data_IF_368965468022
#
_entry.id   IF_368965468022
#
_cell.length_a   1.000
_cell.length_b   1.000
_cell.length_c   1.000
_cell.angle_alpha   90.00
_cell.angle_beta   90.00
_cell.angle_gamma   90.00
#
_symmetry.space_group_name_H-M   'P 1'
#
loop_
_entity.id
_entity.type
_entity.pdbx_description
1 polymer ?
#
# COMPACT_ATOMS: atom_id res chain seq x y z
N UNK A 1 27.88 9.13 -1.69
CA UNK A 1 28.26 9.94 -0.59
C UNK A 1 28.30 11.31 -0.82
N UNK A 2 29.32 12.11 -1.49
CA UNK A 2 29.55 13.40 -1.39
C UNK A 2 28.48 14.46 -2.18
N UNK A 3 27.71 13.59 -3.19
CA UNK A 3 26.87 14.70 -3.18
C UNK A 3 25.35 14.75 -2.61
N UNK A 4 25.36 13.55 -2.19
CA UNK A 4 24.02 13.99 -0.77
C UNK A 4 24.29 14.74 0.09
N UNK A 5 25.87 14.76 1.01
CA UNK A 5 26.19 15.74 1.34
C UNK A 5 26.07 17.47 0.96
N UNK A 6 26.29 17.35 0.00
CA UNK A 6 25.80 18.69 -1.05
C UNK A 6 24.40 18.81 -0.75
N UNK A 7 23.67 18.44 -1.37
CA UNK A 7 22.65 18.32 -1.27
C UNK A 7 21.82 18.85 0.35
N UNK A 8 21.90 17.76 1.49
CA UNK A 8 21.38 18.41 2.19
C UNK A 8 22.44 19.84 2.90
N UNK A 9 23.40 19.85 2.65
CA UNK A 9 23.82 20.92 2.90
C UNK A 9 23.13 22.31 2.30
N UNK A 10 22.76 22.21 1.45
CA UNK A 10 21.78 23.17 0.60
C UNK A 10 20.37 23.14 1.27
N UNK A 11 19.48 21.80 1.09
CA UNK A 11 19.19 22.04 2.08
C UNK A 11 18.79 22.86 3.84
N UNK A 12 20.23 22.44 4.27
CA UNK A 12 20.13 23.07 5.62
C UNK A 12 20.18 24.32 5.72
N UNK A 13 20.75 24.76 4.35
CA UNK A 13 21.30 26.46 3.78
C UNK A 13 19.68 27.12 3.78
N UNK A 14 19.24 26.54 3.24
CA UNK A 14 17.64 27.02 2.87
C UNK A 14 16.60 26.61 3.88
N UNK A 15 16.97 26.25 5.46
CA UNK A 15 16.26 26.28 6.23
C UNK A 15 14.98 25.08 6.86
N UNK A 16 15.48 24.11 5.96
CA UNK A 16 15.51 22.22 6.43
C UNK A 16 16.15 22.19 7.64
N UNK A 17 14.75 21.95 8.29
CA UNK A 17 15.69 21.82 9.66
C UNK A 17 15.19 20.25 9.83
N UNK A 18 14.05 19.44 9.25
CA UNK A 18 13.45 18.40 9.37
C UNK A 18 14.10 17.94 7.93
N UNK A 19 14.96 16.27 7.30
CA UNK A 19 14.92 15.88 6.56
C UNK A 19 14.43 14.48 6.28
N UNK A 20 14.07 14.01 5.87
CA UNK A 20 13.32 12.35 5.83
C UNK A 20 14.37 11.65 4.69
N UNK A 21 14.71 10.70 4.97
CA UNK A 21 15.87 9.77 3.95
C UNK A 21 14.36 8.71 3.98
N UNK A 22 14.08 8.20 2.53
CA UNK A 22 13.89 6.75 2.87
C UNK A 22 14.79 5.55 2.61
N UNK A 23 15.00 4.80 3.35
CA UNK A 23 15.50 3.85 3.63
C UNK A 23 14.58 2.39 3.60
N UNK A 24 13.79 2.20 2.58
CA UNK A 24 12.99 0.56 2.76
C UNK A 24 13.52 -0.68 2.97
N UNK A 25 15.08 -0.61 2.19
CA UNK A 25 16.19 -1.80 1.98
C UNK A 25 16.16 -2.17 3.59
N UNK A 26 15.65 -1.48 4.49
CA UNK A 26 16.30 -2.33 5.86
C UNK A 26 14.91 -3.18 5.98
N UNK A 27 14.03 -3.31 5.38
CA UNK A 27 12.71 -4.10 5.82
C UNK A 27 13.00 -5.65 5.38
N UNK A 28 14.09 -5.58 4.39
CA UNK A 28 15.11 -6.83 3.63
C UNK A 28 15.99 -7.26 4.39
N UNK A 29 16.19 -8.83 3.98
CA UNK A 29 17.33 -9.69 4.16
C UNK A 29 18.63 -8.74 3.92
N UNK A 30 19.39 -7.91 4.69
CA UNK A 30 20.42 -7.29 4.60
C UNK A 30 21.71 -7.84 4.77
N UNK A 31 22.71 -8.09 3.67
CA UNK A 31 23.96 -8.77 4.25
C UNK A 31 24.74 -7.33 4.95
N UNK A 32 25.95 -8.36 5.19
CA UNK A 32 26.99 -8.01 6.50
C UNK A 32 27.30 -6.07 5.98
N UNK A 33 27.57 -6.52 4.51
CA UNK A 33 28.59 -5.35 3.98
C UNK A 33 27.24 -4.07 3.71
N UNK A 34 26.10 -4.03 3.52
CA UNK A 34 24.83 -3.44 3.37
C UNK A 34 24.76 -3.10 5.10
N UNK A 35 24.38 -3.84 6.18
CA UNK A 35 24.66 -3.13 7.53
C UNK A 35 26.12 -2.36 7.56
N UNK A 36 27.13 -2.56 7.15
CA UNK A 36 28.21 -1.44 7.42
C UNK A 36 28.43 -0.39 6.45
N UNK A 37 27.42 0.00 5.16
CA UNK A 37 27.38 0.83 4.37
C UNK A 37 26.31 1.85 5.82
N UNK A 38 25.33 1.31 6.24
CA UNK A 38 24.25 2.25 6.96
C UNK A 38 25.22 3.13 7.62
N UNK A 39 25.72 2.09 8.63
CA UNK A 39 26.63 2.95 9.49
C UNK A 39 27.56 3.69 9.49
N UNK A 40 28.11 3.22 8.03
CA UNK A 40 29.49 4.02 7.84
C UNK A 40 28.39 6.04 7.08
N UNK A 41 27.19 5.61 6.35
CA UNK A 41 26.56 6.65 5.86
C UNK A 41 25.93 7.53 6.79
N UNK A 42 25.56 6.98 7.80
CA UNK A 42 24.84 8.07 8.55
C UNK A 42 25.51 8.42 9.57
N UNK A 43 26.59 8.20 10.32
CA UNK A 43 27.92 8.82 11.02
C UNK A 43 28.80 9.48 10.22
N UNK A 44 28.55 9.57 8.80
CA UNK A 44 29.24 10.83 7.84
C UNK A 44 28.30 11.73 8.02
N UNK A 45 26.86 11.46 7.96
CA UNK A 45 25.70 12.46 7.75
C UNK A 45 26.10 13.62 9.09
N UNK A 46 25.65 12.94 10.07
CA UNK A 46 26.01 13.37 11.44
C UNK A 46 26.85 14.08 11.74
N UNK A 47 28.19 13.51 11.01
CA UNK A 47 29.42 14.56 11.93
C UNK A 47 29.52 15.55 10.81
N UNK A 48 28.82 15.66 9.68
CA UNK A 48 29.02 17.10 8.77
C UNK A 48 27.99 17.86 8.96
N UNK A 49 26.67 17.44 9.68
CA UNK A 49 25.52 17.86 9.25
C UNK A 49 25.13 17.62 10.89
N UNK A 50 25.77 18.18 12.02
CA UNK A 50 25.37 17.89 13.24
C UNK A 50 23.82 18.22 13.86
N UNK A 51 23.50 19.29 12.92
CA UNK A 51 21.80 20.22 13.96
C UNK A 51 21.02 19.50 12.42
N UNK A 52 21.10 19.23 11.91
CA UNK A 52 20.11 18.42 10.77
C UNK A 52 19.56 17.06 11.76
N UNK A 53 18.26 17.64 11.59
CA UNK A 53 17.23 15.92 11.97
C UNK A 53 16.92 14.96 11.04
N UNK A 54 17.39 14.25 11.06
CA UNK A 54 17.29 12.89 9.95
C UNK A 54 15.90 12.08 10.45
N UNK A 55 15.06 11.88 9.57
CA UNK A 55 13.33 10.84 9.89
C UNK A 55 14.37 9.82 8.76
N UNK A 56 14.67 8.69 9.35
CA UNK A 56 14.85 7.44 9.08
C UNK A 56 13.80 6.73 8.55
N UNK A 57 13.44 6.60 7.60
CA UNK A 57 11.80 6.20 7.01
C UNK A 57 11.90 4.82 6.70
N UNK A 58 11.23 3.73 7.11
CA UNK A 58 10.82 2.62 6.74
C UNK A 58 9.64 2.33 6.13
N UNK A 59 9.21 1.59 5.49
CA UNK A 59 7.62 1.62 5.00
C UNK A 59 7.66 -0.32 4.42
N UNK A 60 6.77 -0.49 4.15
CA UNK A 60 5.97 -1.94 3.33
C UNK A 60 6.22 -3.20 4.08
N UNK A 61 6.84 -3.17 5.22
CA UNK A 61 7.37 -4.33 5.83
C UNK A 61 7.85 -3.64 7.31
N UNK A 62 8.52 -4.76 7.98
CA UNK A 62 9.02 -4.75 9.36
C UNK A 62 10.53 -4.77 9.62
N UNK A 63 11.29 -4.11 10.23
CA UNK A 63 12.44 -4.22 10.62
C UNK A 63 13.18 -5.31 11.05
N UNK A 64 12.53 -6.18 11.54
CA UNK A 64 12.77 -7.91 11.72
C UNK A 64 14.06 -7.63 12.47
N UNK A 65 15.08 -8.86 11.56
CA UNK A 65 16.58 -8.94 12.30
C UNK A 65 17.75 -7.84 12.64
N UNK A 66 17.35 -6.54 11.25
CA UNK A 66 17.73 -5.47 11.23
C UNK A 66 16.97 -3.83 12.26
N UNK A 67 16.08 -4.60 13.06
CA UNK A 67 15.87 -3.56 14.32
C UNK A 67 17.17 -3.12 15.14
N UNK A 68 17.68 -3.80 15.77
CA UNK A 68 18.83 -3.23 16.23
C UNK A 68 20.03 -2.04 15.40
N UNK A 69 19.89 -2.77 14.12
CA UNK A 69 20.77 -1.75 13.57
C UNK A 69 20.11 -0.46 13.04
N UNK A 70 18.91 -0.14 12.99
CA UNK A 70 18.13 1.03 12.51
C UNK A 70 18.20 1.55 14.16
N UNK A 71 18.39 1.18 14.70
CA UNK A 71 18.04 1.87 16.50
C UNK A 71 19.42 2.54 16.71
N UNK A 72 20.22 1.75 16.16
CA UNK A 72 21.68 2.36 16.46
C UNK A 72 22.39 3.35 16.12
N UNK A 73 21.51 3.70 14.44
CA UNK A 73 21.78 4.83 13.72
C UNK A 73 21.91 6.28 13.93
N UNK A 74 22.54 7.28 13.79
CA UNK A 74 22.39 8.26 14.72
C UNK A 74 21.54 8.95 13.65
N UNK A 75 20.23 9.23 14.19
CA UNK A 75 18.90 9.59 13.38
C UNK A 75 18.40 10.45 14.43
N UNK A 76 17.64 11.60 14.38
CA UNK A 76 16.18 12.09 15.29
C UNK A 76 15.32 11.15 15.05
N UNK A 77 14.42 10.91 14.14
CA UNK A 77 13.54 9.90 14.28
C UNK A 77 13.65 9.21 13.18
N UNK A 78 12.77 8.09 13.44
CA UNK A 78 12.65 6.52 13.06
C UNK A 78 11.11 6.64 12.69
N UNK A 79 11.03 6.35 11.79
CA UNK A 79 9.38 6.12 11.14
C UNK A 79 9.31 4.48 10.49
N UNK A 80 8.15 3.49 10.93
CA UNK A 80 7.88 2.16 10.70
C UNK A 80 6.35 2.54 10.41
N UNK A 81 6.45 1.47 9.64
CA UNK A 81 5.00 0.98 8.92
C UNK A 81 4.48 0.01 10.22
N UNK A 82 3.71 0.61 10.65
CA UNK A 82 2.33 -0.08 11.93
C UNK A 82 1.58 -0.72 11.14
N UNK A 83 0.87 -0.32 10.18
CA UNK A 83 -0.11 -0.91 9.01
C UNK A 83 0.09 -2.16 8.57
N UNK A 84 1.24 -2.01 7.96
CA UNK A 84 1.71 -3.81 7.37
C UNK A 84 2.55 -4.36 8.35
N UNK A 85 3.05 -4.08 9.88
CA UNK A 85 3.87 -4.50 10.40
C UNK A 85 3.38 -4.31 12.28
N UNK A 86 1.97 -3.98 12.82
CA UNK A 86 1.81 -3.55 13.87
C UNK A 86 2.51 -4.28 15.30
N UNK A 87 2.96 -5.61 15.17
CA UNK A 87 3.36 -6.42 15.95
C UNK A 87 4.81 -5.34 16.07
N UNK A 88 5.55 -5.18 15.56
CA UNK A 88 7.19 -4.90 15.69
C UNK A 88 7.16 -3.43 16.80
N UNK A 89 5.81 -3.09 17.27
CA UNK A 89 5.66 -1.84 17.79
C UNK A 89 6.34 -1.67 19.32
N UNK A 90 6.04 -3.44 19.86
CA UNK A 90 6.42 -3.87 20.96
C UNK A 90 7.77 -3.53 21.08
N UNK A 91 8.18 -4.41 20.35
CA UNK A 91 10.14 -4.89 20.03
C UNK A 91 11.08 -3.36 19.57
N UNK A 92 10.33 -2.29 19.23
CA UNK A 92 10.94 -1.49 19.32
C UNK A 92 10.82 -0.49 20.58
N UNK A 93 9.81 -0.38 21.30
CA UNK A 93 9.44 -0.28 22.08
C UNK A 93 10.11 -0.05 23.01
N UNK A 94 10.22 -1.55 23.03
CA UNK A 94 11.51 -2.50 24.40
C UNK A 94 13.05 -1.80 24.22
N UNK A 95 13.34 -1.84 22.94
CA UNK A 95 15.07 -1.14 22.22
C UNK A 95 15.12 0.23 22.07
N UNK A 96 14.15 1.06 22.13
CA UNK A 96 14.26 2.39 21.78
C UNK A 96 15.38 3.26 22.69
N UNK A 97 16.41 3.84 21.78
CA UNK A 97 17.07 4.74 22.82
C UNK A 97 16.28 6.29 24.05
N UNK A 98 16.64 6.55 24.34
CA UNK A 98 16.28 7.82 25.29
C UNK A 98 16.15 9.01 24.21
N UNK A 99 16.67 9.28 23.13
CA UNK A 99 17.14 10.35 22.16
C UNK A 99 16.46 10.28 20.94
N UNK A 100 16.19 9.17 20.92
CA UNK A 100 15.54 8.44 19.25
C UNK A 100 14.07 8.61 19.40
N UNK A 101 13.53 9.87 18.19
CA UNK A 101 11.87 9.85 18.20
C UNK A 101 11.10 8.32 17.52
N UNK A 102 10.01 8.44 17.82
CA UNK A 102 9.13 7.42 16.84
C UNK A 102 7.99 7.96 16.21
N UNK A 103 7.72 7.77 14.31
CA UNK A 103 7.16 8.45 13.69
C UNK A 103 6.12 7.08 13.76
N UNK A 104 4.72 7.07 14.04
CA UNK A 104 4.13 5.91 13.65
C UNK A 104 3.31 5.70 12.33
N UNK A 105 3.69 4.79 11.46
CA UNK A 105 2.69 4.69 10.40
C UNK A 105 1.59 4.18 10.31
N UNK A 106 0.37 4.73 11.15
CA UNK A 106 -0.70 4.26 11.37
C UNK A 106 -2.18 4.02 10.58
N UNK A 107 -2.07 4.95 8.74
CA UNK A 107 -3.00 5.46 7.94
C UNK A 107 -2.22 4.26 6.61
N UNK A 108 -2.95 3.81 6.62
CA UNK A 108 -2.28 2.76 5.29
C UNK A 108 -2.44 3.51 4.53
N UNK A 109 -1.10 3.90 3.72
CA UNK A 109 -0.51 4.44 2.30
C UNK A 109 -0.67 3.71 0.94
N UNK A 110 -0.88 2.63 1.10
CA UNK A 110 -1.42 1.37 0.36
C UNK A 110 -2.37 1.06 0.04
N UNK A 111 -3.46 1.22 0.56
CA UNK A 111 -4.91 0.73 0.21
C UNK A 111 -6.03 1.99 0.55
N UNK A 112 -6.86 1.56 -0.07
CA UNK A 112 -8.52 3.02 -0.22
C UNK A 112 -9.44 3.07 1.26
N UNK A 113 -9.02 1.70 2.04
CA UNK A 113 -9.98 1.69 3.33
C UNK A 113 -9.62 2.78 4.05
N UNK A 114 -11.02 3.40 4.61
CA UNK A 114 -11.02 4.12 5.81
C UNK A 114 -10.20 3.78 7.07
N UNK A 115 -9.26 4.45 7.61
CA UNK A 115 -8.59 3.83 9.09
C UNK A 115 -9.27 3.98 9.99
N UNK A 116 -9.09 2.72 10.75
CA UNK A 116 -9.86 2.66 12.13
C UNK A 116 -9.40 3.19 12.75
N UNK A 117 -9.95 4.15 13.77
CA UNK A 117 -9.40 5.13 14.33
C UNK A 117 -9.11 4.52 15.51
N UNK A 118 -9.95 4.07 16.27
CA UNK A 118 -9.79 3.13 17.52
C UNK A 118 -8.57 2.23 17.57
N UNK A 119 -8.56 1.23 16.55
CA UNK A 119 -6.92 0.91 16.62
C UNK A 119 -5.75 1.64 16.79
N UNK A 120 -5.89 2.77 15.57
CA UNK A 120 -5.02 3.43 15.93
C UNK A 120 -4.18 4.15 16.86
N UNK A 121 -5.50 4.48 17.56
CA UNK A 121 -5.18 4.96 18.59
C UNK A 121 -4.68 4.64 19.86
N UNK A 122 -4.87 3.41 19.91
CA UNK A 122 -4.70 2.56 20.93
C UNK A 122 -3.10 2.19 20.71
N UNK A 123 -2.30 2.06 19.29
CA UNK A 123 -0.85 2.25 18.92
C UNK A 123 -0.21 3.70 19.27
N UNK A 124 -1.11 4.60 19.30
CA UNK A 124 -0.36 6.19 19.36
C UNK A 124 -0.72 5.88 20.94
N UNK A 125 -1.27 5.91 21.81
CA UNK A 125 -1.50 6.14 23.45
C UNK A 125 -0.39 5.35 23.87
N UNK A 126 -0.28 3.91 23.22
CA UNK A 126 1.16 3.14 23.82
C UNK A 126 2.41 3.92 24.04
N UNK A 127 2.34 4.36 22.57
CA UNK A 127 3.75 5.02 22.27
C UNK A 127 4.02 6.19 23.28
N UNK A 128 2.95 6.82 23.12
CA UNK A 128 2.94 8.03 24.28
C UNK A 128 3.11 8.17 25.67
N UNK A 129 2.46 7.10 26.25
CA UNK A 129 2.38 6.50 27.59
C UNK A 129 4.37 5.80 27.87
N UNK A 130 5.02 5.48 27.03
CA UNK A 130 6.41 4.98 27.06
C UNK A 130 7.74 6.31 27.04
N UNK A 131 6.92 6.89 25.72
CA UNK A 131 8.35 7.94 24.89
C UNK A 131 7.50 9.33 25.71
N UNK A 132 6.65 9.44 26.15
CA UNK A 132 6.29 11.07 25.71
C UNK A 132 5.24 11.49 24.76
N UNK A 133 4.84 12.71 24.87
CA UNK A 133 4.47 13.09 23.61
C UNK A 133 4.86 13.90 22.50
N UNK A 134 6.16 14.49 23.07
CA UNK A 134 7.10 14.87 22.21
C UNK A 134 7.84 13.97 21.81
N UNK A 135 8.27 12.66 21.90
CA UNK A 135 9.22 11.81 21.31
C UNK A 135 8.07 11.36 19.71
N UNK A 136 6.52 11.17 20.01
CA UNK A 136 5.34 10.81 18.41
C UNK A 136 5.28 11.71 17.56
N UNK A 137 5.73 11.20 16.68
CA UNK A 137 4.99 11.90 15.06
C UNK A 137 3.66 11.03 14.72
N UNK A 138 2.94 11.21 14.13
CA UNK A 138 2.14 10.22 13.50
C UNK A 138 1.65 10.69 12.13
N UNK A 139 2.11 9.67 11.34
CA UNK A 139 1.87 9.43 10.00
C UNK A 139 1.11 8.91 9.21
N UNK A 140 0.72 8.54 7.94
CA UNK A 140 1.03 7.52 6.86
C UNK A 140 1.85 6.43 6.96
N UNK A 141 1.30 5.50 7.09
CA UNK A 141 2.42 3.95 6.78
C UNK A 141 3.74 4.16 5.63
N UNK A 142 3.12 4.98 4.61
CA UNK A 142 3.91 5.35 3.77
C UNK A 142 3.54 6.26 2.63
N UNK A 143 4.32 6.32 1.68
CA UNK A 143 4.14 7.49 0.56
C UNK A 143 2.10 7.48 0.46
N UNK A 144 1.35 8.49 0.25
CA UNK A 144 0.34 8.40 -0.52
C UNK A 144 0.31 8.15 -1.65
N UNK A 145 1.44 8.02 -2.41
CA UNK A 145 1.19 8.03 -3.71
C UNK A 145 0.60 6.63 -4.70
N UNK A 146 0.21 5.90 -3.27
CA UNK A 146 0.48 4.09 -4.15
C UNK A 146 -1.29 4.03 -3.73
N UNK A 147 -2.68 5.79 -3.43
CA UNK A 147 -3.70 6.18 -3.32
C UNK A 147 -3.98 6.69 -3.96
N UNK A 148 -5.50 6.51 -4.77
CA UNK A 148 -6.34 7.96 -5.65
C UNK A 148 -6.17 8.97 -4.96
N UNK A 149 -6.62 10.02 -5.33
CA UNK A 149 -5.86 11.59 -5.17
C UNK A 149 -7.27 11.92 -4.36
N UNK A 150 -8.66 12.10 -4.51
CA UNK A 150 -9.68 12.58 -3.56
C UNK A 150 -10.79 11.83 -4.01
N UNK A 151 -11.31 11.00 -3.29
CA UNK A 151 -12.95 10.54 -2.94
C UNK A 151 -13.83 10.78 -3.21
N UNK A 152 -13.95 12.38 -3.24
CA UNK A 152 -15.20 13.13 -3.20
C UNK A 152 -15.23 13.50 -4.80
N UNK A 153 -14.42 12.99 -6.15
CA UNK A 153 -14.46 13.21 -7.25
C UNK A 153 -15.25 11.64 -7.48
N UNK A 154 -15.57 10.39 -6.71
CA UNK A 154 -16.26 9.22 -7.07
C UNK A 154 -17.70 9.86 -7.07
N UNK A 155 -18.49 10.50 -8.08
CA UNK A 155 -20.20 10.92 -7.81
C UNK A 155 -20.90 10.14 -8.44
N UNK A 156 -20.27 9.03 -9.37
CA UNK A 156 -21.38 8.29 -9.59
C UNK A 156 -21.66 6.52 -8.62
N UNK A 157 -23.11 7.03 -8.08
CA UNK A 157 -23.71 6.29 -7.41
C UNK A 157 -23.97 4.91 -7.92
N UNK A 158 -24.22 4.55 -9.09
CA UNK A 158 -24.49 3.31 -9.91
C UNK A 158 -23.14 2.34 -9.68
N UNK A 159 -21.66 2.95 -9.81
CA UNK A 159 -20.45 2.34 -9.64
C UNK A 159 -19.94 2.64 -8.46
N UNK A 160 -20.40 3.52 -7.13
CA UNK A 160 -19.77 3.33 -5.96
C UNK A 160 -21.06 3.76 -5.37
N UNK A 161 -21.87 3.11 -4.81
CA UNK A 161 -23.11 2.83 -3.66
C UNK A 161 -22.34 3.59 -2.43
N UNK A 162 -22.91 4.35 -1.90
CA UNK A 162 -22.69 5.33 -0.74
C UNK A 162 -22.22 4.13 0.43
N UNK A 163 -23.35 3.56 0.73
CA UNK A 163 -22.80 2.51 2.02
C UNK A 163 -21.53 1.90 1.70
N UNK A 164 -20.58 1.43 0.17
CA UNK A 164 -19.33 1.65 0.41
C UNK A 164 -18.23 2.46 0.28
N UNK A 165 -18.96 3.73 -0.41
CA UNK A 165 -18.13 4.79 -0.05
C UNK A 165 -17.90 5.44 1.16
N UNK A 166 -18.52 4.94 2.42
CA UNK A 166 -18.10 5.62 3.68
C UNK A 166 -17.20 4.86 4.17
N UNK A 167 -16.86 3.84 3.49
CA UNK A 167 -15.74 2.53 4.00
C UNK A 167 -14.43 3.10 3.39
N UNK A 168 -14.18 3.70 2.55
CA UNK A 168 -13.00 4.30 1.87
C UNK A 168 -12.70 6.07 2.26
N UNK A 169 -11.18 6.19 2.39
CA UNK A 169 -10.40 7.10 2.28
C UNK A 169 -9.34 6.99 1.31
N UNK A 170 -9.14 7.89 0.05
CA UNK A 170 -7.87 8.39 -0.78
C UNK A 170 -7.12 9.39 -0.33
N UNK A 171 -5.65 9.67 -1.14
CA UNK A 171 -4.85 10.81 -0.54
C UNK A 171 -5.55 12.08 0.21
N UNK A 172 -6.31 12.29 -0.69
CA UNK A 172 -6.99 13.99 0.53
C UNK A 172 -7.68 12.93 1.85
N UNK A 173 -8.83 12.07 1.97
CA UNK A 173 -8.70 11.73 2.92
C UNK A 173 -8.45 11.34 4.15
N UNK A 174 -7.17 10.66 3.92
CA UNK A 174 -6.20 10.29 4.98
C UNK A 174 -5.29 11.38 5.27
N UNK A 175 -5.19 12.12 4.51
CA UNK A 175 -4.13 13.42 5.20
C UNK A 175 -5.16 14.23 6.21
N UNK A 176 -6.67 13.80 6.48
CA UNK A 176 -7.76 14.47 7.45
C UNK A 176 -7.52 13.12 8.35
N UNK A 177 -7.34 11.73 8.42
CA UNK A 177 -7.19 11.02 8.70
C UNK A 177 -6.12 11.28 9.69
N UNK A 178 -4.74 11.48 9.36
CA UNK A 178 -3.80 11.86 9.95
C UNK A 178 -3.55 12.81 11.33
N UNK A 179 -4.32 14.10 10.49
CA UNK A 179 -4.71 15.34 11.58
C UNK A 179 -5.48 14.88 13.00
N UNK A 180 -6.96 14.52 12.40
CA UNK A 180 -7.97 13.83 13.17
C UNK A 180 -7.55 13.17 14.50
N UNK A 181 -6.32 11.81 14.09
CA UNK A 181 -5.45 11.20 15.03
C UNK A 181 -4.67 11.89 15.84
N UNK A 182 -3.72 12.60 15.47
CA UNK A 182 -3.51 13.61 15.88
C UNK A 182 -4.29 14.75 17.44
N UNK A 183 -4.94 15.02 16.76
CA UNK A 183 -5.88 15.78 17.92
C UNK A 183 -6.94 14.96 18.55
N UNK A 184 -7.14 13.78 18.44
CA UNK A 184 -7.67 12.78 19.27
C UNK A 184 -6.79 12.24 19.83
N UNK A 185 -5.78 12.35 19.77
CA UNK A 185 -4.78 11.77 20.77
C UNK A 185 -3.98 12.55 22.20
N UNK A 186 -4.76 13.78 21.86
CA UNK A 186 -4.21 15.13 22.75
C UNK A 186 -4.91 15.05 23.98
N UNK A 187 -4.72 15.98 25.09
CA UNK A 187 -5.40 15.88 26.30
C UNK A 187 -7.14 16.08 25.91
N UNK A 188 -7.10 17.17 25.22
CA UNK A 188 -8.35 17.87 25.12
C UNK A 188 -9.14 17.64 23.62
N UNK A 189 -9.33 16.84 23.22
CA UNK A 189 -9.69 17.12 21.85
C UNK A 189 -10.69 17.33 21.00
N UNK A 190 -10.35 18.73 19.90
CA UNK A 190 -11.99 19.02 19.66
C UNK A 190 -12.75 18.48 19.36
N UNK A 191 -14.35 19.23 19.60
CA UNK A 191 -15.59 18.90 19.37
C UNK A 191 -15.51 18.26 17.61
N UNK A 192 -14.79 18.75 16.78
CA UNK A 192 -15.31 18.16 15.67
C UNK A 192 -14.75 17.03 15.18
N UNK A 193 -13.36 16.69 15.89
CA UNK A 193 -12.53 15.54 15.94
C UNK A 193 -13.18 14.47 17.00
N UNK A 194 -13.88 14.92 18.05
CA UNK A 194 -14.76 13.59 18.56
C UNK A 194 -16.20 13.77 17.64
N UNK A 195 -16.74 14.22 17.00
CA UNK A 195 -18.22 13.84 15.98
C UNK A 195 -17.45 13.14 14.89
N UNK A 196 -16.08 13.63 14.18
CA UNK A 196 -15.26 12.52 13.12
C UNK A 196 -15.44 11.32 13.34
N UNK A 197 -14.96 11.16 14.77
CA UNK A 197 -14.71 9.78 15.59
C UNK A 197 -15.97 9.10 15.63
N UNK A 198 -17.13 9.34 15.92
CA UNK A 198 -18.53 8.80 15.87
C UNK A 198 -18.24 8.37 14.69
N UNK A 199 -18.36 9.20 13.65
CA UNK A 199 -18.76 9.03 12.22
C UNK A 199 -17.97 7.75 12.12
N UNK A 200 -16.48 7.65 12.46
CA UNK A 200 -15.55 6.64 12.25
C UNK A 200 -15.84 4.89 12.47
N UNK A 201 -16.62 5.36 13.51
CA UNK A 201 -16.92 3.82 14.37
C UNK A 201 -18.12 3.35 14.00
N UNK A 202 -18.89 4.16 13.16
CA UNK A 202 -20.44 3.79 12.52
C UNK A 202 -19.54 2.97 11.22
N UNK A 203 -19.08 3.98 10.53
CA UNK A 203 -18.60 3.76 9.61
C UNK A 203 -18.21 2.03 9.59
N UNK A 204 -16.66 1.78 10.10
CA UNK A 204 -16.28 0.51 10.79
C UNK A 204 -17.09 -0.82 11.35
N UNK A 205 -17.98 -0.15 12.01
CA UNK A 205 -19.21 -1.32 12.35
C UNK A 205 -19.88 -1.06 11.20
N UNK A 206 -20.64 -0.67 10.73
CA UNK A 206 -21.21 -0.84 9.01
C UNK A 206 -20.66 -1.82 8.56
N UNK A 207 -19.64 -1.27 7.96
CA UNK A 207 -18.54 -2.78 7.21
C UNK A 207 -18.33 -3.86 7.99
N UNK A 208 -18.02 -4.36 9.42
CA UNK A 208 -18.03 -5.28 10.27
C UNK A 208 -19.13 -6.19 9.90
N UNK A 209 -20.74 -5.67 9.67
CA UNK A 209 -21.49 -6.48 9.84
C UNK A 209 -22.49 -6.50 8.43
N UNK A 210 -21.66 -5.78 7.25
CA UNK A 210 -22.44 -5.66 6.04
C UNK A 210 -22.32 -7.17 5.28
N UNK A 211 -23.86 -7.30 4.95
CA UNK A 211 -23.80 -8.60 4.54
C UNK A 211 -23.06 -8.68 2.83
N UNK A 212 -22.67 -7.22 2.25
CA UNK A 212 -22.23 -7.30 0.85
C UNK A 212 -20.43 -8.01 0.79
N UNK A 213 -20.05 -7.79 2.26
CA UNK A 213 -18.83 -8.88 2.63
C UNK A 213 -18.73 -10.20 3.03
N UNK A 214 -20.02 -10.70 3.56
CA UNK A 214 -20.01 -11.86 4.24
C UNK A 214 -21.14 -12.62 3.37
N UNK A 215 -20.50 -13.41 2.44
CA UNK A 215 -21.14 -14.38 1.65
C UNK A 215 -21.16 -16.04 2.53
N UNK A 216 -22.44 -16.29 2.82
CA UNK A 216 -22.14 -17.53 3.71
C UNK A 216 -21.61 -19.30 2.64
N UNK A 217 -22.19 -18.85 1.54
CA UNK A 217 -22.11 -20.10 0.50
C UNK A 217 -20.35 -20.07 -0.22
N UNK A 218 -19.85 -19.03 -0.17
CA UNK A 218 -18.52 -18.44 -0.18
C UNK A 218 -17.45 -19.24 1.10
N UNK A 219 -17.86 -18.78 2.66
CA UNK A 219 -17.62 -19.24 3.62
C UNK A 219 -17.45 -21.13 3.25
N UNK A 220 -18.42 -21.62 3.17
CA UNK A 220 -18.83 -23.03 3.13
C UNK A 220 -17.88 -23.74 1.96
N UNK A 221 -17.54 -23.19 0.74
CA UNK A 221 -17.01 -23.24 0.01
C UNK A 221 -15.52 -23.41 0.17
N UNK A 222 -14.98 -22.33 1.22
CA UNK A 222 -13.83 -22.04 1.52
C UNK A 222 -13.15 -23.16 2.94
N UNK A 223 -14.38 -23.62 3.34
CA UNK A 223 -14.17 -24.50 4.55
C UNK A 223 -14.30 -26.00 3.82
N UNK A 224 -14.51 -26.56 2.70
CA UNK A 224 -14.67 -27.40 2.10
C UNK A 224 -13.17 -27.60 1.47
N UNK A 225 -12.38 -26.85 0.81
CA UNK A 225 -11.46 -26.29 -0.07
C UNK A 225 -10.31 -27.65 0.29
N UNK A 226 -10.02 -28.10 1.22
CA UNK A 226 -8.60 -29.39 1.16
C UNK A 226 -9.99 -30.69 0.64
N UNK A 227 -11.21 -30.92 0.17
CA UNK A 227 -11.33 -31.48 -0.14
C UNK A 227 -11.40 -31.43 -2.34
N UNK A 228 -10.75 -30.33 -2.58
CA UNK A 228 -10.35 -29.87 -3.96
C UNK A 228 -9.50 -30.43 -4.28
N UNK A 229 -9.05 -31.47 -5.34
CA UNK A 229 -7.82 -31.56 -5.57
C UNK A 229 -7.19 -30.32 -6.05
N UNK A 230 -6.05 -30.31 -6.01
CA UNK A 230 -4.59 -29.32 -6.05
C UNK A 230 -4.08 -29.87 -7.19
N UNK A 231 -3.99 -31.30 -7.43
CA UNK A 231 -3.10 -31.55 -8.24
C UNK A 231 -4.02 -32.01 -9.58
N UNK A 232 -3.37 -32.06 -10.91
CA UNK A 232 -4.05 -33.00 -11.81
C UNK A 232 -4.02 -34.44 -12.27
N UNK A 233 -5.17 -34.50 -12.85
CA UNK A 233 -5.70 -36.00 -12.64
C UNK A 233 -4.18 -37.35 -13.07
N UNK A 234 -3.72 -36.95 -14.05
CA UNK A 234 -2.26 -37.27 -14.79
C UNK A 234 -1.18 -36.33 -15.19
N UNK A 235 -0.34 -36.97 -14.59
CA UNK A 235 1.10 -36.52 -14.86
C UNK A 235 1.41 -36.13 -16.25
N UNK A 236 2.41 -35.34 -16.34
CA UNK A 236 2.60 -34.11 -17.41
C UNK A 236 2.67 -34.72 -18.59
N UNK A 237 3.94 -36.37 -18.27
CA UNK A 237 4.03 -37.24 -19.35
C UNK A 237 3.04 -37.67 -20.48
N UNK A 238 2.08 -37.85 -19.43
CA UNK A 238 0.44 -38.79 -19.77
C UNK A 238 -0.29 -38.05 -20.76
N UNK A 239 -0.41 -36.69 -20.35
CA UNK A 239 -0.84 -35.72 -20.55
C UNK A 239 -0.10 -35.12 -22.03
N UNK A 240 0.74 -34.92 -21.87
CA UNK A 240 1.18 -34.57 -23.29
C UNK A 240 1.47 -35.18 -24.55
N UNK A 241 1.38 -36.54 -24.41
CA UNK A 241 0.59 -37.48 -25.44
C UNK A 241 -0.75 -37.10 -25.89
N UNK A 242 -1.78 -37.08 -25.34
CA UNK A 242 -2.89 -36.53 -25.55
C UNK A 242 -3.20 -35.13 -26.24
N UNK A 243 -2.66 -34.31 -25.38
CA UNK A 243 -2.10 -33.11 -25.69
C UNK A 243 -1.76 -32.99 -27.11
N UNK A 244 -0.56 -33.21 -27.70
CA UNK A 244 -0.21 -33.60 -29.31
C UNK A 244 -1.04 -34.41 -30.42
N UNK A 245 -1.83 -35.40 -29.67
CA UNK A 245 -2.67 -35.71 -30.57
C UNK A 245 -3.52 -34.73 -30.85
N UNK A 246 -4.37 -34.24 -30.19
CA UNK A 246 -5.64 -32.88 -30.49
C UNK A 246 -5.08 -31.88 -30.70
N UNK A 247 -3.54 -30.94 -30.61
CA UNK A 247 -3.63 -30.13 -30.95
C UNK A 247 -2.14 -29.58 -32.17
N UNK A 248 -1.94 -31.31 -32.56
CA UNK A 248 -1.11 -31.22 -33.47
C UNK A 248 0.08 -30.29 -33.80
N UNK A 249 0.87 -29.84 -32.46
CA UNK A 249 2.04 -28.92 -32.56
C UNK A 249 2.94 -29.45 -33.59
N UNK A 250 3.86 -28.43 -34.15
CA UNK A 250 5.07 -28.70 -34.34
C UNK A 250 6.23 -28.66 -33.22
N UNK A 251 7.23 -29.13 -33.37
CA UNK A 251 8.55 -28.57 -32.56
C UNK A 251 8.74 -27.72 -31.70
N UNK A 252 8.27 -26.53 -33.28
CA UNK A 252 8.30 -25.11 -32.23
C UNK A 252 7.14 -24.47 -32.56
N UNK A 253 6.34 -25.13 -31.87
CA UNK A 253 5.05 -23.95 -31.81
C UNK A 253 5.15 -23.11 -31.34
N UNK A 254 4.65 -21.64 -32.40
CA UNK A 254 4.78 -20.59 -32.11
C UNK A 254 3.26 -19.71 -31.82
N UNK A 255 3.42 -19.01 -30.57
CA UNK A 255 2.06 -18.48 -29.86
C UNK A 255 2.59 -16.89 -29.72
N UNK A 256 1.67 -16.25 -29.55
CA UNK A 256 1.85 -14.90 -28.60
C UNK A 256 1.41 -15.49 -27.48
N UNK A 257 1.37 -14.36 -26.15
CA UNK A 257 0.91 -13.92 -24.67
C UNK A 257 -0.54 -13.63 -24.75
N UNK A 258 -1.36 -13.20 -25.58
CA UNK A 258 -2.83 -12.79 -25.91
C UNK A 258 -2.88 -11.27 -26.28
N UNK A 259 -2.43 -9.90 -25.91
CA UNK A 259 -3.18 -9.03 -26.17
C UNK A 259 -2.39 -8.59 -27.79
N UNK A 260 -3.10 -8.29 -29.19
CA UNK A 260 -2.99 -7.02 -30.15
C UNK A 260 -2.96 -5.48 -29.41
N UNK A 261 -2.11 -4.87 -30.39
CA UNK A 261 -2.29 -3.19 -30.41
C UNK A 261 -3.79 -2.97 -30.09
N UNK A 262 -4.39 -1.94 -29.35
CA UNK A 262 -5.53 -1.72 -28.91
C UNK A 262 -5.84 -0.56 -30.04
N UNK A 263 -6.28 -0.78 -30.81
CA UNK A 263 -6.40 0.42 -31.70
C UNK A 263 -7.09 1.67 -31.16
N UNK A 264 -7.16 3.08 -31.68
CA UNK A 264 -7.64 4.08 -31.69
C UNK A 264 -9.34 3.94 -31.93
N UNK A 265 -10.11 2.60 -32.41
CA UNK A 265 -11.07 2.59 -33.34
C UNK A 265 -11.89 1.65 -32.07
N UNK A 266 -10.75 0.68 -31.38
CA UNK A 266 -11.70 -0.05 -30.31
C UNK A 266 -11.36 0.76 -29.38
N UNK A 267 -10.61 1.38 -28.97
CA UNK A 267 -10.82 2.54 -27.46
C UNK A 267 -12.15 3.74 -27.56
N UNK A 268 -12.39 3.94 -29.11
CA UNK A 268 -13.80 4.60 -29.72
C UNK A 268 -14.70 4.17 -29.19
N UNK A 269 -15.40 3.01 -29.95
CA UNK A 269 -16.42 2.25 -29.88
C UNK A 269 -16.59 1.69 -28.04
N UNK A 270 -15.37 1.64 -26.99
CA UNK A 270 -15.51 0.95 -25.78
C UNK A 270 -16.20 2.29 -25.03
N UNK A 271 -15.61 3.43 -25.25
CA UNK A 271 -16.41 5.01 -25.12
C UNK A 271 -17.56 4.87 -25.16
N UNK A 272 -17.80 4.99 -26.49
CA UNK A 272 -19.24 4.93 -26.81
C UNK A 272 -20.00 4.22 -26.02
N UNK A 273 -20.21 2.75 -26.38
CA UNK A 273 -20.61 1.99 -25.55
C UNK A 273 -20.63 2.60 -24.07
N UNK A 274 -19.52 2.68 -23.26
CA UNK A 274 -19.94 3.09 -22.16
C UNK A 274 -20.74 4.05 -21.91
N UNK A 275 -21.00 5.13 -22.81
CA UNK A 275 -21.39 6.66 -22.82
C UNK A 275 -22.93 5.78 -23.12
N UNK A 276 -23.66 4.19 -23.71
CA UNK A 276 -24.38 4.13 -24.42
C UNK A 276 -24.86 4.74 -25.76
N UNK A 277 -24.11 5.22 -26.55
CA UNK A 277 -23.85 6.09 -27.96
C UNK A 277 -24.08 4.89 -28.12
N UNK A 278 -23.63 3.70 -28.37
CA UNK A 278 -23.79 2.28 -29.20
C UNK A 278 -24.34 1.23 -28.40
N UNK A 279 -25.61 0.16 -29.12
CA UNK A 279 -25.33 -0.98 -28.25
C UNK A 279 -25.10 -2.07 -27.89
N UNK A 280 -25.59 -2.80 -27.09
CA UNK A 280 -24.28 -4.22 -26.99
C UNK A 280 -24.32 -5.09 -28.05
N UNK A 281 -25.40 -4.61 -29.05
CA UNK A 281 -25.23 -5.64 -29.93
C UNK A 281 -24.20 -5.62 -31.21
N UNK A 282 -24.10 -3.76 -31.46
CA UNK A 282 -23.16 -3.12 -31.68
C UNK A 282 -21.77 -3.00 -31.61
N UNK A 283 -21.71 -3.01 -30.28
CA UNK A 283 -20.56 -3.20 -29.60
C UNK A 283 -19.59 -4.69 -29.79
N UNK A 284 -20.51 -5.33 -29.87
CA UNK A 284 -20.37 -6.95 -29.63
C UNK A 284 -20.16 -7.20 -31.19
N UNK A 285 -20.24 -6.60 -32.40
CA UNK A 285 -20.36 -7.38 -33.56
C UNK A 285 -18.91 -6.21 -33.88
N UNK A 286 -18.82 -4.96 -33.56
CA UNK A 286 -17.10 -4.60 -34.08
C UNK A 286 -16.26 -5.62 -33.15
N UNK A 287 -16.34 -5.93 -32.34
CA UNK A 287 -15.60 -6.91 -31.42
C UNK A 287 -15.15 -7.96 -32.50
N UNK A 288 -16.17 -8.71 -32.75
CA UNK A 288 -15.99 -9.70 -33.35
C UNK A 288 -15.20 -9.25 -34.68
N UNK A 289 -15.61 -8.38 -35.63
CA UNK A 289 -14.90 -8.03 -36.55
C UNK A 289 -12.90 -7.91 -36.30
N UNK A 290 -13.16 -6.97 -34.94
CA UNK A 290 -11.69 -6.72 -34.33
C UNK A 290 -10.57 -8.56 -34.29
N UNK A 291 -11.68 -9.13 -33.43
CA UNK A 291 -11.15 -10.40 -33.53
C UNK A 291 -10.86 -11.00 -34.88
N UNK A 292 -11.53 -10.86 -35.88
CA UNK A 292 -11.51 -12.02 -37.10
C UNK A 292 -9.94 -10.90 -37.60
N UNK A 293 -10.06 -9.32 -37.55
CA UNK A 293 -8.58 -8.86 -38.01
C UNK A 293 -7.57 -9.36 -37.59
N UNK A 294 -7.03 -9.86 -36.68
CA UNK A 294 -6.63 -10.44 -36.00
C UNK A 294 -5.63 -11.64 -35.79
N UNK A 295 -7.33 -12.48 -35.94
CA UNK A 295 -6.94 -13.77 -36.56
C UNK A 295 -6.60 -13.69 -37.29
N UNK A 296 -7.02 -12.92 -38.78
CA UNK A 296 -6.47 -12.91 -39.93
C UNK A 296 -4.49 -12.52 -39.90
N UNK A 297 -4.64 -11.36 -39.17
CA UNK A 297 -2.96 -11.44 -38.81
C UNK A 297 -2.36 -12.42 -38.37
N UNK A 298 -2.67 -12.85 -37.63
CA UNK A 298 -1.68 -14.01 -37.02
C UNK A 298 -1.29 -14.95 -37.76
N UNK A 299 -2.66 -15.63 -39.05
CA UNK A 299 -2.80 -16.47 -39.68
C UNK A 299 -1.69 -15.89 -40.90
N UNK A 300 -1.58 -15.11 -41.33
CA UNK A 300 -0.33 -14.37 -42.39
C UNK A 300 1.06 -14.77 -42.03
#
# INVERSE_FOLDING_TARGET
MPVYLEILKSLQSHGAEYIQIDEPFLVLDLTDKAKEAYTAVYAKIQKELPNLKIILTTYFEGLEDNLPLALSLPVDTLHVDLVRKPEQLENILAAIPENLKLSLGVVDGRNIWKNDFESSLQFIRKAKEQLGEERILIAPSSSLLHVPYDLDLETKEESLPAEIKQWMAYAKQKIKEVALLRDLSSENPSAESLVAFGENKKAIENKRISTLIHDAKVQQQMDALDAVPVSRQSAFAQRKVQQQEILKLPLFPTTTIGSFPQTKEVRSWRAQFKKGEISAERYTDLLKEETKNTSNVRRK
#
